data_IF_150490374555
#
_entry.id   IF_150490374555
#
_cell.length_a   1.000
_cell.length_b   1.000
_cell.length_c   1.000
_cell.angle_alpha   90.00
_cell.angle_beta   90.00
_cell.angle_gamma   90.00
#
_symmetry.space_group_name_H-M   'P 1'
#
loop_
_entity.id
_entity.type
_entity.pdbx_description
1 polymer ?
#
# COMPACT_ATOMS: atom_id res chain seq x y z
N UNK A 1 3.31 2.96 11.12
CA UNK A 1 2.00 3.32 10.47
C UNK A 1 3.27 4.78 10.07
N UNK A 2 3.01 4.76 8.97
CA UNK A 2 3.15 6.14 8.42
C UNK A 2 2.71 7.47 9.02
N UNK A 3 3.44 8.82 9.21
CA UNK A 3 2.80 9.90 9.96
C UNK A 3 1.84 10.38 8.82
N UNK A 4 0.55 10.53 9.81
CA UNK A 4 -0.97 11.45 8.95
C UNK A 4 0.13 12.41 8.03
N UNK A 5 -0.46 13.12 6.62
CA UNK A 5 0.18 13.98 6.18
C UNK A 5 -0.25 15.39 7.23
N UNK A 6 0.37 16.33 6.29
CA UNK A 6 0.08 17.34 6.51
C UNK A 6 -0.84 18.24 5.12
N UNK A 7 -1.76 19.05 5.20
CA UNK A 7 -2.72 19.74 4.64
C UNK A 7 -1.81 20.00 3.26
N UNK A 8 -0.77 20.45 3.47
CA UNK A 8 0.46 20.98 2.04
C UNK A 8 0.58 20.17 1.30
N UNK A 9 1.10 18.60 1.93
CA UNK A 9 1.64 17.72 1.81
C UNK A 9 0.40 16.91 0.83
N UNK A 10 -0.90 16.76 1.40
CA UNK A 10 -1.55 16.11 0.67
C UNK A 10 -2.06 17.11 -0.75
N UNK A 11 -2.03 18.33 -0.62
CA UNK A 11 -2.28 19.53 -1.91
C UNK A 11 -1.18 18.71 -2.67
N UNK A 12 0.13 19.20 -2.27
CA UNK A 12 1.08 18.49 -3.16
C UNK A 12 0.67 17.02 -4.08
N UNK A 13 0.22 16.13 -3.24
CA UNK A 13 -0.17 14.74 -3.74
C UNK A 13 -1.01 14.79 -4.56
N UNK A 14 -2.17 15.39 -4.43
CA UNK A 14 -3.47 15.84 -5.51
C UNK A 14 -2.56 16.46 -6.51
N UNK A 15 -1.76 17.24 -6.38
CA UNK A 15 -1.28 18.01 -7.57
C UNK A 15 -0.45 16.88 -8.63
N UNK A 16 -0.25 15.28 -8.08
CA UNK A 16 0.06 14.70 -9.14
C UNK A 16 -0.45 13.45 -9.65
N UNK A 17 -1.53 13.98 -8.97
CA UNK A 17 -2.80 12.54 -9.99
C UNK A 17 -3.46 13.34 -10.59
N UNK A 18 -3.66 12.53 -11.78
CA UNK A 18 -4.70 12.93 -12.54
C UNK A 18 -6.09 12.80 -12.38
N UNK A 19 -7.02 13.65 -13.65
CA UNK A 19 -8.17 13.76 -13.19
C UNK A 19 -8.89 12.78 -12.32
N UNK A 20 -8.83 11.32 -13.34
CA UNK A 20 -9.94 10.59 -12.90
C UNK A 20 -9.71 9.96 -11.54
N UNK A 21 -8.35 9.96 -11.51
CA UNK A 21 -7.63 9.56 -9.74
C UNK A 21 -8.42 10.46 -8.80
N UNK A 22 -8.32 11.84 -9.09
CA UNK A 22 -8.70 12.44 -8.05
C UNK A 22 -10.19 12.96 -8.06
N UNK A 23 -10.79 12.60 -8.85
CA UNK A 23 -12.70 12.18 -8.82
C UNK A 23 -12.58 10.95 -8.18
N UNK A 24 -11.97 9.81 -8.35
CA UNK A 24 -12.52 8.82 -7.64
C UNK A 24 -12.26 8.63 -6.58
N UNK A 25 -11.07 9.50 -5.37
CA UNK A 25 -10.58 9.50 -3.91
C UNK A 25 -11.63 10.35 -3.53
N UNK A 26 -12.31 11.61 -4.11
CA UNK A 26 -12.83 12.26 -4.04
C UNK A 26 -14.34 11.78 -3.18
N UNK A 27 -14.55 11.04 -4.30
CA UNK A 27 -16.21 10.21 -4.06
C UNK A 27 -15.97 9.21 -3.24
N UNK A 28 -14.68 8.20 -3.01
CA UNK A 28 -14.24 7.16 -2.28
C UNK A 28 -14.14 8.20 -0.88
N UNK A 29 -13.59 8.94 -0.27
CA UNK A 29 -13.88 9.70 1.07
C UNK A 29 -15.05 10.03 1.26
N UNK A 30 -16.20 10.89 0.30
CA UNK A 30 -17.11 11.57 0.48
C UNK A 30 -18.27 10.27 0.65
N UNK A 31 -17.85 8.88 -0.07
CA UNK A 31 -19.26 7.90 0.27
C UNK A 31 -18.73 7.37 1.51
N UNK A 32 -17.49 6.85 2.05
CA UNK A 32 -17.19 6.58 3.14
C UNK A 32 -17.48 7.44 4.50
N UNK A 33 -17.04 8.75 4.26
CA UNK A 33 -17.62 9.64 5.26
C UNK A 33 -19.49 9.47 5.40
N UNK A 34 -19.96 9.38 4.16
CA UNK A 34 -21.90 9.42 4.32
C UNK A 34 -21.93 7.93 4.77
N UNK A 35 -21.11 7.04 4.74
CA UNK A 35 -20.99 5.54 5.58
C UNK A 35 -20.91 5.50 6.81
N UNK A 36 -20.02 6.26 6.96
CA UNK A 36 -19.74 5.92 8.64
C UNK A 36 -20.80 6.94 9.44
N UNK A 37 -20.98 8.08 8.45
CA UNK A 37 -22.13 9.23 9.23
C UNK A 37 -23.60 8.38 9.73
N UNK A 38 -23.79 7.88 8.80
CA UNK A 38 -25.05 6.66 8.91
C UNK A 38 -24.80 5.64 9.84
N UNK A 39 -24.05 4.73 9.80
CA UNK A 39 -23.53 3.43 10.80
C UNK A 39 -23.61 4.22 12.03
N UNK A 40 -23.09 5.40 12.50
CA UNK A 40 -23.42 6.49 13.93
C UNK A 40 -24.47 6.69 14.41
N UNK A 41 -25.24 6.92 13.31
CA UNK A 41 -26.56 7.33 13.67
C UNK A 41 -27.62 6.02 13.71
N UNK A 42 -27.20 5.17 13.18
CA UNK A 42 -27.79 3.67 13.11
C UNK A 42 -27.83 3.15 14.51
N UNK A 43 -26.67 2.52 14.43
CA UNK A 43 -25.96 2.58 16.43
C UNK A 43 -26.64 3.40 17.42
N UNK A 44 -26.44 4.77 16.97
CA UNK A 44 -27.38 5.33 18.23
C UNK A 44 -29.03 5.10 18.49
N UNK A 45 -29.63 5.22 17.15
CA UNK A 45 -31.10 4.57 17.65
C UNK A 45 -31.47 3.31 17.65
N UNK A 46 -30.19 2.40 18.04
CA UNK A 46 -30.33 0.68 18.11
C UNK A 46 -31.27 -0.17 16.25
N UNK A 47 -30.85 0.85 15.28
CA UNK A 47 -30.73 0.07 14.35
C UNK A 47 -29.79 -0.49 13.63
N UNK A 48 -30.41 -1.85 13.46
CA UNK A 48 -29.65 -2.37 13.07
C UNK A 48 -29.37 -2.56 11.20
N UNK A 49 -28.52 -2.26 10.68
CA UNK A 49 -28.11 -2.51 9.14
C UNK A 49 -27.50 -3.66 8.62
N UNK A 50 -28.60 -4.30 7.82
CA UNK A 50 -28.18 -5.38 7.09
C UNK A 50 -27.29 -5.10 5.81
N UNK A 51 -26.08 -6.06 5.83
CA UNK A 51 -25.05 -5.79 4.69
C UNK A 51 -25.76 -5.89 3.42
N UNK A 52 -26.43 -6.34 3.34
CA UNK A 52 -27.18 -6.08 1.57
C UNK A 52 -28.65 -5.34 1.25
N UNK A 53 -28.71 -3.93 2.52
CA UNK A 53 -29.26 -2.82 2.02
C UNK A 53 -28.96 -2.22 0.96
N UNK A 54 -29.20 -1.15 0.10
CA UNK A 54 -28.77 -0.37 -0.63
C UNK A 54 -28.61 0.45 0.54
N UNK A 55 -27.71 2.02 -0.12
CA UNK A 55 -27.76 2.84 1.34
C UNK A 55 -28.54 3.72 0.87
N UNK A 56 -29.51 4.06 0.05
CA UNK A 56 -31.16 4.46 -0.02
C UNK A 56 -31.98 3.93 0.89
N UNK A 57 -32.47 2.95 1.23
CA UNK A 57 -33.18 1.99 1.82
C UNK A 57 -32.96 2.34 3.30
N UNK A 58 -31.17 1.90 3.48
CA UNK A 58 -30.62 2.41 4.66
C UNK A 58 -30.88 3.67 5.57
N UNK A 59 -31.10 4.92 4.58
CA UNK A 59 -31.52 6.03 4.80
C UNK A 59 -32.92 6.55 5.04
N UNK A 60 -33.51 5.27 4.42
CA UNK A 60 -35.07 5.59 4.87
C UNK A 60 -35.47 4.43 5.96
N UNK A 61 -35.16 3.47 6.61
CA UNK A 61 -35.14 3.34 7.41
C UNK A 61 -34.76 4.31 8.78
N UNK A 62 -33.98 5.16 8.67
CA UNK A 62 -32.91 5.98 9.63
C UNK A 62 -34.20 7.44 10.10
N UNK A 63 -35.15 7.44 8.46
CA UNK A 63 -35.74 8.96 7.95
C UNK A 63 -35.19 9.97 9.09
N UNK A 64 -33.92 10.12 9.07
CA UNK A 64 -33.42 11.24 9.93
C UNK A 64 -31.82 12.46 9.41
N UNK A 65 -31.58 12.92 9.77
CA UNK A 65 -30.48 13.54 9.18
C UNK A 65 -29.24 12.78 8.65
N UNK A 66 -29.15 13.25 7.12
CA UNK A 66 -28.47 12.50 6.25
C UNK A 66 -27.21 14.05 5.80
N UNK A 67 -25.82 13.40 5.78
CA UNK A 67 -24.80 13.84 5.19
C UNK A 67 -24.76 13.83 3.76
N UNK A 68 -24.64 15.22 3.54
CA UNK A 68 -25.04 15.41 1.70
C UNK A 68 -23.53 15.77 1.83
N UNK A 69 -22.44 16.29 2.34
CA UNK A 69 -21.10 17.03 1.77
C UNK A 69 -20.17 17.17 2.68
N UNK A 70 -19.49 17.77 2.70
CA UNK A 70 -18.27 17.94 3.59
C UNK A 70 -17.57 19.30 2.78
N UNK A 71 -17.81 20.32 2.61
CA UNK A 71 -16.60 21.55 2.20
C UNK A 71 -15.69 21.62 3.00
N UNK A 72 -14.09 21.83 2.34
CA UNK A 72 -12.86 22.18 3.24
C UNK A 72 -12.52 23.36 2.32
N UNK A 73 -12.26 24.73 3.06
CA UNK A 73 -11.96 25.65 2.53
C UNK A 73 -10.31 25.86 2.61
N UNK A 74 -9.92 24.55 2.73
CA UNK A 74 -8.53 24.71 2.94
C UNK A 74 -7.96 25.33 3.84
N UNK A 75 -6.78 24.87 4.29
CA UNK A 75 -5.33 25.79 4.97
C UNK A 75 -5.20 27.03 5.34
N UNK A 76 -5.72 27.99 6.34
CA UNK A 76 -6.02 29.07 6.75
C UNK A 76 -7.00 29.46 6.06
N UNK A 77 -7.82 29.47 5.49
CA UNK A 77 -9.16 29.50 4.55
C UNK A 77 -10.31 29.48 5.28
N UNK A 78 -11.15 30.28 5.45
CA UNK A 78 -12.75 30.49 5.95
C UNK A 78 -13.93 31.10 4.73
N UNK A 79 -14.03 30.24 3.73
CA UNK A 79 -14.55 31.07 2.84
C UNK A 79 -15.92 30.56 3.05
N UNK A 80 -16.40 29.52 3.50
CA UNK A 80 -17.82 28.93 3.98
C UNK A 80 -18.58 29.93 5.31
N UNK A 81 -19.64 29.86 5.29
CA UNK A 81 -20.82 30.67 6.19
C UNK A 81 -21.42 29.31 7.23
N UNK A 82 -21.70 29.30 8.60
CA UNK A 82 -22.15 28.89 9.48
C UNK A 82 -23.63 28.97 8.95
N UNK A 83 -24.82 28.73 9.16
CA UNK A 83 -26.40 29.61 9.55
C UNK A 83 -26.27 30.24 11.13
N UNK A 84 -25.01 29.82 11.47
CA UNK A 84 -25.03 30.81 13.04
C UNK A 84 -24.44 31.79 12.30
N UNK A 85 -23.76 32.13 10.93
CA UNK A 85 -23.26 33.59 10.81
C UNK A 85 -21.78 33.08 10.57
N UNK A 86 -21.09 32.30 11.23
CA UNK A 86 -19.58 31.98 11.60
C UNK A 86 -18.83 32.01 10.57
N UNK A 87 -17.84 32.33 10.20
CA UNK A 87 -16.80 31.74 9.28
C UNK A 87 -16.55 30.18 9.71
N UNK A 88 -16.21 29.69 8.33
CA UNK A 88 -16.16 28.21 8.74
C UNK A 88 -15.20 27.63 7.39
N UNK A 89 -14.14 26.84 7.61
CA UNK A 89 -13.37 26.41 7.05
C UNK A 89 -13.91 25.08 6.76
N UNK A 90 -13.98 24.08 7.50
CA UNK A 90 -14.85 22.87 7.12
C UNK A 90 -16.38 23.04 7.48
N UNK A 91 -17.21 22.68 6.37
CA UNK A 91 -19.11 23.12 5.79
C UNK A 91 -19.55 21.78 6.48
N UNK A 92 -20.24 21.56 6.83
CA UNK A 92 -21.12 20.36 6.88
C UNK A 92 -22.47 20.35 6.26
N UNK A 93 -22.93 20.15 5.06
CA UNK A 93 -23.73 20.20 4.31
C UNK A 93 -24.86 18.84 5.07
N UNK A 94 -26.08 19.46 5.95
CA UNK A 94 -26.86 18.13 5.86
C UNK A 94 -28.33 18.49 5.88
N UNK A 95 -28.82 17.20 5.32
CA UNK A 95 -30.31 17.21 5.13
C UNK A 95 -31.07 16.77 6.38
N UNK A 96 -32.24 17.46 6.49
CA UNK A 96 -33.23 16.42 7.54
C UNK A 96 -34.05 16.23 6.72
N UNK A 97 -34.80 14.69 6.51
CA UNK A 97 -35.30 14.00 5.37
C UNK A 97 -36.58 14.09 5.76
N UNK A 98 -37.14 14.46 7.02
CA UNK A 98 -38.77 14.54 7.20
C UNK A 98 -39.07 16.14 7.12
N UNK A 99 -37.92 17.09 7.18
CA UNK A 99 -38.36 18.42 6.74
C UNK A 99 -37.99 18.97 5.17
N UNK A 100 -36.96 17.67 4.92
CA UNK A 100 -36.44 18.15 3.54
C UNK A 100 -35.58 19.71 3.56
N UNK A 101 -35.60 20.14 4.46
CA UNK A 101 -34.48 20.97 4.55
C UNK A 101 -32.55 20.75 4.89
N UNK A 102 -32.22 21.63 4.04
CA UNK A 102 -30.89 21.02 4.25
C UNK A 102 -29.93 22.39 4.82
N UNK A 103 -28.79 22.67 6.05
CA UNK A 103 -28.52 23.66 6.59
C UNK A 103 -26.97 23.00 6.25
N UNK A 104 -26.19 24.63 6.15
CA UNK A 104 -24.47 24.50 6.16
C UNK A 104 -24.08 24.97 7.64
N UNK A 105 -23.83 23.59 7.75
CA UNK A 105 -23.09 23.85 9.66
C UNK A 105 -21.82 23.68 10.15
N UNK A 106 -21.25 24.76 11.03
CA UNK A 106 -19.65 23.85 11.76
C UNK A 106 -20.37 23.13 12.76
N UNK A 107 -19.06 22.16 12.68
CA UNK A 107 -18.78 21.26 13.72
C UNK A 107 -19.45 21.89 15.08
N UNK A 108 -19.73 22.96 16.16
CA UNK A 108 -20.75 23.59 17.11
C UNK A 108 -22.22 23.41 16.54
N UNK A 109 -22.40 23.80 15.26
CA UNK A 109 -23.86 23.82 15.39
C UNK A 109 -24.46 22.95 14.40
N UNK A 110 -23.17 21.92 14.40
CA UNK A 110 -23.90 20.24 13.93
C UNK A 110 -24.42 19.63 14.80
N UNK A 111 -24.11 19.69 15.76
CA UNK A 111 -24.67 19.19 17.26
C UNK A 111 -26.06 19.77 17.73
N UNK A 112 -25.89 21.44 17.71
CA UNK A 112 -26.59 21.97 18.05
C UNK A 112 -28.19 21.77 17.37
N UNK A 113 -27.80 21.91 16.10
CA UNK A 113 -29.36 21.55 15.51
C UNK A 113 -29.97 19.89 14.97
N UNK A 114 -28.75 19.15 15.12
CA UNK A 114 -29.16 17.92 14.80
C UNK A 114 -29.45 16.91 16.04
N UNK A 115 -29.30 17.89 17.10
CA UNK A 115 -29.39 17.38 18.62
C UNK A 115 -28.85 16.13 19.14
N UNK A 116 -27.71 15.85 18.27
CA UNK A 116 -26.87 14.43 18.08
C UNK A 116 -25.74 15.04 19.52
N UNK A 117 -25.62 14.38 20.71
CA UNK A 117 -24.42 14.24 21.68
C UNK A 117 -23.11 14.53 21.05
N UNK A 118 -22.56 15.21 21.65
CA UNK A 118 -21.00 15.82 21.86
C UNK A 118 -20.33 14.67 21.94
N UNK A 119 -20.30 13.25 22.21
CA UNK A 119 -19.91 12.40 22.14
C UNK A 119 -20.05 11.58 20.93
N UNK A 120 -21.19 11.82 20.32
CA UNK A 120 -21.41 11.16 19.05
C UNK A 120 -21.10 11.68 17.82
N UNK A 121 -21.08 12.85 18.01
CA UNK A 121 -20.04 14.10 16.89
C UNK A 121 -18.90 13.69 17.16
N UNK A 122 -18.56 13.71 18.24
CA UNK A 122 -16.64 13.77 18.16
C UNK A 122 -16.07 12.33 17.66
N UNK A 123 -17.25 10.98 17.76
CA UNK A 123 -16.94 9.52 17.33
C UNK A 123 -17.13 10.09 15.87
N UNK A 124 -18.30 10.60 15.17
CA UNK A 124 -18.11 10.58 13.90
C UNK A 124 -16.90 11.37 13.36
N UNK A 125 -16.53 12.74 13.78
CA UNK A 125 -15.53 13.38 13.61
C UNK A 125 -14.34 12.38 13.69
N UNK A 126 -13.94 11.48 14.28
CA UNK A 126 -13.19 10.73 14.58
C UNK A 126 -12.49 9.91 13.69
N UNK A 127 -14.39 9.26 12.88
CA UNK A 127 -14.23 8.40 12.30
C UNK A 127 -13.66 9.19 10.87
N UNK A 128 -14.26 9.99 10.90
CA UNK A 128 -13.65 11.12 9.52
C UNK A 128 -12.16 10.99 9.34
N UNK A 129 -11.59 11.08 10.21
CA UNK A 129 -10.23 11.30 10.61
C UNK A 129 -9.93 10.14 10.42
N UNK A 130 -10.31 8.72 10.51
CA UNK A 130 -10.16 7.74 10.30
C UNK A 130 -9.93 7.41 8.44
N UNK A 131 -10.99 7.80 8.09
CA UNK A 131 -11.08 7.75 6.48
C UNK A 131 -9.92 8.67 5.71
N UNK A 132 -9.56 10.32 6.52
CA UNK A 132 -8.57 11.26 5.96
C UNK A 132 -6.89 9.91 6.05
N UNK A 133 -6.46 9.60 7.37
CA UNK A 133 -5.56 8.79 7.15
C UNK A 133 -5.75 7.44 5.97
N UNK A 134 -6.83 6.68 5.87
CA UNK A 134 -6.69 5.62 5.07
C UNK A 134 -6.39 6.56 3.46
N UNK A 135 -6.90 7.71 2.97
CA UNK A 135 -6.94 8.42 2.06
C UNK A 135 -5.15 9.04 2.18
N UNK A 136 -4.28 9.09 3.46
CA UNK A 136 -2.85 9.57 3.48
C UNK A 136 -1.71 8.20 2.60
N UNK A 137 -3.16 7.13 3.33
CA UNK A 137 -1.96 5.85 3.10
C UNK A 137 -1.99 5.51 1.42
N UNK A 138 -2.84 5.95 1.04
CA UNK A 138 -3.45 5.87 -0.14
C UNK A 138 -2.17 6.41 -1.47
N UNK A 139 -2.39 7.95 -0.81
CA UNK A 139 -1.27 9.03 -1.24
C UNK A 139 0.24 8.62 -1.66
N UNK A 140 0.64 8.15 -0.12
CA UNK A 140 1.86 7.82 0.10
C UNK A 140 2.45 6.40 -0.92
N UNK A 141 1.28 5.83 -1.32
CA UNK A 141 1.73 4.77 -1.61
C UNK A 141 2.00 4.47 -3.02
N UNK A 142 0.89 5.94 -3.45
CA UNK A 142 1.27 6.60 -4.86
C UNK A 142 2.66 6.73 -5.11
N UNK A 143 3.16 7.90 -4.29
CA UNK A 143 4.31 8.35 -4.75
C UNK A 143 5.50 7.76 -4.48
N UNK A 144 5.20 6.23 -3.62
CA UNK A 144 6.09 5.11 -3.89
C UNK A 144 6.21 4.48 -4.89
N UNK A 145 5.36 4.45 -5.77
CA UNK A 145 4.97 4.15 -7.13
C UNK A 145 4.72 2.48 -6.71
N UNK A 146 3.61 2.05 -6.03
CA UNK A 146 3.02 1.32 -5.94
C UNK A 146 2.21 0.38 -6.54
N UNK A 147 2.69 -0.60 -6.80
CA UNK A 147 2.18 -1.72 -8.16
C UNK A 147 1.52 -3.23 -7.19
N UNK A 148 -0.10 -3.21 -7.43
CA UNK A 148 -0.90 -4.81 -6.75
C UNK A 148 0.16 -5.83 -7.15
N UNK A 149 -0.16 -6.20 -6.05
CA UNK A 149 0.46 -7.93 -5.99
C UNK A 149 0.01 -8.52 -7.10
N UNK A 150 1.31 -9.23 -8.21
CA UNK A 150 0.65 -9.96 -9.11
C UNK A 150 -0.38 -11.11 -8.87
N UNK A 151 -0.65 -11.71 -7.24
CA UNK A 151 -1.69 -12.62 -7.33
C UNK A 151 -2.99 -12.14 -7.41
N UNK A 152 -3.20 -11.18 -7.58
CA UNK A 152 -4.68 -10.08 -7.24
C UNK A 152 -5.13 -9.87 -8.87
N UNK A 153 -4.38 -10.28 -9.92
CA UNK A 153 -4.77 -10.20 -11.13
C UNK A 153 -5.79 -10.91 -11.97
N UNK A 154 -5.90 -12.47 -10.85
CA UNK A 154 -7.01 -13.42 -11.44
C UNK A 154 -8.06 -13.15 -10.06
N UNK A 155 -8.16 -12.56 -9.58
CA UNK A 155 -9.42 -12.45 -8.06
C UNK A 155 -10.47 -12.03 -8.92
N UNK A 156 -11.74 -12.44 -8.71
CA UNK A 156 -12.74 -11.71 -8.62
C UNK A 156 -13.19 -10.56 -7.79
N UNK A 157 -12.57 -9.78 -8.06
CA UNK A 157 -11.99 -8.48 -6.91
C UNK A 157 -13.40 -7.69 -6.61
N UNK A 158 -13.60 -7.29 -5.49
CA UNK A 158 -14.91 -6.66 -5.47
C UNK A 158 -15.30 -5.04 -6.17
N UNK A 159 -15.73 -4.55 -6.62
CA UNK A 159 -16.21 -3.88 -7.51
C UNK A 159 -15.37 -2.06 -6.98
N UNK A 160 -15.62 -1.75 -5.94
CA UNK A 160 -15.16 -1.25 -5.33
C UNK A 160 -13.72 -0.88 -5.53
N UNK A 161 -12.78 -1.92 -5.34
CA UNK A 161 -11.28 -2.38 -5.36
C UNK A 161 -10.82 -2.43 -6.69
N UNK A 162 -11.34 -2.79 -7.80
CA UNK A 162 -11.48 -3.14 -9.05
C UNK A 162 -11.46 -1.54 -9.17
N UNK A 163 -12.23 -0.66 -9.59
CA UNK A 163 -12.05 0.42 -9.97
C UNK A 163 -10.85 1.28 -9.68
N UNK A 164 -10.96 0.93 -8.26
CA UNK A 164 -9.67 2.13 -7.50
C UNK A 164 -8.16 1.41 -8.53
N UNK A 165 -8.25 -0.12 -8.51
CA UNK A 165 -6.63 -0.64 -9.42
C UNK A 165 -6.79 -0.08 -10.87
N UNK A 166 -7.87 0.08 -11.59
CA UNK A 166 -8.15 0.33 -12.70
C UNK A 166 -7.88 2.04 -13.02
N UNK A 167 -8.01 3.08 -12.12
CA UNK A 167 -7.80 4.26 -11.98
C UNK A 167 -5.91 4.64 -11.61
N UNK A 168 -5.92 3.17 -11.40
CA UNK A 168 -4.08 3.23 -11.53
C UNK A 168 -3.91 4.10 -9.86
N UNK A 169 -4.88 3.57 -8.53
CA UNK A 169 -4.48 4.05 -7.51
C UNK A 169 -4.05 3.16 -6.98
N UNK A 170 -3.19 3.18 -5.50
CA UNK A 170 -3.00 1.92 -4.40
C UNK A 170 -3.95 2.02 -3.17
N UNK A 171 -4.07 0.73 -2.88
CA UNK A 171 -5.36 0.12 -2.18
C UNK A 171 -4.18 0.44 -0.89
N UNK A 172 -5.18 1.22 0.13
CA UNK A 172 -4.87 1.01 1.29
C UNK A 172 -4.72 -0.23 2.18
N UNK A 173 -4.39 -0.55 3.79
CA UNK A 173 -4.11 -1.41 3.94
C UNK A 173 -5.24 -2.33 4.73
N UNK A 174 -5.98 -1.63 4.83
CA UNK A 174 -7.14 -1.83 5.31
C UNK A 174 -8.12 -2.82 3.66
N UNK A 175 -7.99 -2.01 2.56
CA UNK A 175 -8.47 -2.90 1.43
C UNK A 175 -7.47 -3.70 1.22
N UNK A 176 -6.52 -3.74 1.18
CA UNK A 176 -5.19 -5.01 1.14
C UNK A 176 -6.15 -6.34 2.11
N UNK A 177 -5.92 -5.78 3.51
CA UNK A 177 -6.34 -7.01 4.06
C UNK A 177 -7.62 -7.58 4.19
N UNK A 178 -9.01 -6.56 3.87
CA UNK A 178 -9.95 -7.39 2.86
C UNK A 178 -10.10 -7.91 1.96
N UNK A 179 -9.01 -7.78 1.49
CA UNK A 179 -8.87 -8.77 0.34
C UNK A 179 -8.05 -10.43 0.43
N UNK A 180 -6.93 -9.86 1.26
CA UNK A 180 -6.58 -10.98 1.63
C UNK A 180 -7.32 -12.29 2.53
N UNK A 181 -8.46 -11.54 3.31
CA UNK A 181 -9.25 -12.09 4.26
C UNK A 181 -10.47 -13.15 3.52
N UNK A 182 -10.83 -12.15 2.47
CA UNK A 182 -11.56 -12.78 1.37
C UNK A 182 -11.16 -13.93 0.41
N UNK A 183 -9.99 -14.01 -0.17
CA UNK A 183 -9.39 -14.89 -0.72
C UNK A 183 -8.28 -15.81 -0.44
N UNK A 184 -8.12 -15.61 1.10
CA UNK A 184 -7.00 -16.29 1.81
C UNK A 184 -6.80 -17.55 1.27
N UNK A 185 -7.90 -18.57 0.77
CA UNK A 185 -7.69 -19.84 0.10
C UNK A 185 -6.88 -20.20 -1.02
N UNK A 186 -7.52 -18.82 -1.95
CA UNK A 186 -6.93 -19.07 -3.19
C UNK A 186 -5.67 -18.38 -3.29
N UNK A 187 -5.22 -17.06 -2.61
CA UNK A 187 -3.99 -16.51 -2.59
C UNK A 187 -2.96 -17.57 -1.75
N UNK A 188 -3.67 -18.38 -0.91
CA UNK A 188 -2.72 -19.08 -0.40
C UNK A 188 -1.93 -20.34 -1.15
N UNK A 189 -3.07 -20.85 -2.40
CA UNK A 189 -3.15 -21.88 -3.16
C UNK A 189 -1.99 -21.06 -4.25
N UNK A 190 -2.21 -20.12 -4.91
CA UNK A 190 -1.28 -19.69 -5.59
C UNK A 190 0.15 -18.87 -5.41
N UNK A 191 0.25 -18.61 -3.99
CA UNK A 191 2.21 -18.59 -3.25
C UNK A 191 2.50 -19.63 -3.27
N UNK A 192 1.59 -21.11 -2.71
CA UNK A 192 2.31 -22.67 -2.57
C UNK A 192 2.76 -22.73 -4.35
N UNK A 193 2.20 -22.36 -5.23
CA UNK A 193 2.28 -23.22 -6.31
C UNK A 193 3.46 -21.80 -6.77
N UNK A 194 3.15 -21.07 -6.86
CA UNK A 194 4.70 -20.25 -7.55
C UNK A 194 6.11 -20.42 -7.05
N UNK A 195 5.71 -20.74 -5.28
CA UNK A 195 6.89 -21.01 -4.90
C UNK A 195 7.25 -22.07 -5.15
N UNK A 196 6.38 -23.41 -5.61
CA UNK A 196 7.12 -25.27 -5.86
C UNK A 196 7.31 -24.16 -7.09
N UNK A 197 6.82 -23.76 -8.53
CA UNK A 197 7.22 -23.78 -9.80
C UNK A 197 8.70 -22.90 -9.54
N UNK A 198 8.83 -22.02 -8.47
CA UNK A 198 10.09 -21.62 -8.52
C UNK A 198 11.22 -22.35 -7.60
N UNK A 199 11.12 -23.32 -7.35
CA UNK A 199 11.90 -24.31 -6.79
C UNK A 199 12.37 -25.22 -7.89
N UNK A 200 11.29 -25.58 -8.66
CA UNK A 200 11.62 -26.89 -9.66
C UNK A 200 12.35 -25.56 -10.67
N UNK A 201 12.35 -24.69 -11.05
CA UNK A 201 13.14 -23.58 -11.77
C UNK A 201 14.29 -23.66 -11.72
N UNK A 202 14.94 -23.67 -10.32
CA UNK A 202 16.05 -23.79 -9.45
C UNK A 202 16.47 -24.59 -9.84
N UNK A 203 16.10 -26.11 -9.69
CA UNK A 203 16.37 -27.61 -10.09
C UNK A 203 16.53 -27.50 -11.14
N UNK A 204 16.02 -27.01 -11.96
CA UNK A 204 16.31 -27.47 -13.49
C UNK A 204 17.57 -26.75 -14.25
N UNK A 205 17.60 -25.30 -13.60
CA UNK A 205 18.75 -24.34 -13.50
C UNK A 205 20.13 -25.10 -13.09
N UNK A 206 20.22 -25.70 -11.89
CA UNK A 206 21.50 -26.27 -11.21
C UNK A 206 21.77 -27.65 -12.01
N UNK A 207 20.45 -28.32 -12.44
CA UNK A 207 21.06 -29.76 -13.41
C UNK A 207 21.92 -29.71 -14.54
N UNK A 208 20.87 -28.58 -15.66
CA UNK A 208 21.30 -27.78 -16.54
C UNK A 208 22.74 -27.04 -16.55
N UNK A 209 23.12 -26.50 -15.27
CA UNK A 209 24.24 -26.19 -15.03
C UNK A 209 25.43 -27.51 -14.86
N UNK A 210 25.66 -28.35 -13.79
CA UNK A 210 25.54 -29.73 -13.76
C UNK A 210 25.83 -30.58 -15.10
N UNK A 211 24.74 -30.33 -16.16
CA UNK A 211 24.91 -31.34 -17.48
C UNK A 211 26.14 -30.41 -18.29
N UNK A 212 26.12 -29.15 -18.38
CA UNK A 212 27.00 -28.29 -18.83
C UNK A 212 28.69 -29.05 -18.80
N UNK A 213 28.40 -29.04 -17.22
CA UNK A 213 30.32 -29.43 -17.01
C UNK A 213 30.43 -30.61 -17.12
N UNK A 214 29.54 -31.58 -17.10
CA UNK A 214 30.03 -33.45 -18.11
C UNK A 214 29.74 -33.07 -19.78
N UNK A 215 29.31 -32.16 -20.05
CA UNK A 215 29.75 -32.42 -21.49
C UNK A 215 30.77 -31.58 -22.37
N UNK A 216 31.89 -30.62 -21.16
CA UNK A 216 32.95 -30.61 -21.76
C UNK A 216 33.28 -31.27 -21.79
N UNK A 217 34.18 -31.59 -23.28
CA UNK A 217 35.63 -32.55 -23.37
C UNK A 217 36.79 -32.54 -22.54
N UNK A 218 37.33 -33.18 -22.07
CA UNK A 218 38.30 -33.02 -20.73
C UNK A 218 39.50 -32.23 -21.66
N UNK A 219 38.79 -30.46 -21.68
CA UNK A 219 39.82 -29.94 -22.26
C UNK A 219 40.67 -29.49 -21.23
N UNK A 220 42.60 -30.00 -21.31
CA UNK A 220 43.04 -29.36 -20.43
C UNK A 220 43.05 -28.44 -19.15
N UNK A 221 42.70 -29.33 -18.07
CA UNK A 221 43.31 -28.86 -17.03
C UNK A 221 43.83 -27.35 -17.06
N UNK A 222 44.19 -26.05 -16.93
CA UNK A 222 45.40 -25.55 -16.52
C UNK A 222 45.18 -25.13 -15.44
N UNK A 223 46.85 -25.79 -14.93
CA UNK A 223 47.20 -25.81 -13.32
C UNK A 223 45.88 -24.50 -12.70
N UNK A 224 45.40 -25.06 -11.92
CA UNK A 224 44.06 -24.92 -11.12
C UNK A 224 44.50 -23.27 -10.99
N UNK A 225 43.45 -22.36 -11.62
CA UNK A 225 43.39 -20.72 -12.27
C UNK A 225 43.53 -20.74 -10.65
N UNK A 226 44.40 -19.94 -9.48
CA UNK A 226 44.12 -19.39 -8.87
C UNK A 226 43.17 -18.05 -8.54
N UNK A 227 41.99 -18.39 -7.83
CA UNK A 227 40.99 -17.53 -8.22
C UNK A 227 41.68 -16.19 -7.33
N UNK A 228 42.09 -15.29 -8.26
CA UNK A 228 42.47 -14.08 -7.29
C UNK A 228 41.80 -12.97 -7.00
N UNK A 229 41.62 -12.19 -6.11
CA UNK A 229 40.98 -10.98 -5.99
C UNK A 229 40.37 -10.23 -7.44
N UNK A 230 41.47 -10.06 -8.06
CA UNK A 230 41.56 -9.17 -9.23
C UNK A 230 40.83 -9.79 -10.65
N UNK A 231 40.73 -10.83 -9.99
CA UNK A 231 39.98 -11.90 -11.30
C UNK A 231 38.49 -11.95 -10.91
N UNK A 232 38.21 -12.17 -9.41
CA UNK A 232 36.46 -11.79 -9.17
C UNK A 232 36.22 -10.40 -8.96
N UNK A 233 37.23 -9.66 -8.88
CA UNK A 233 36.61 -7.82 -9.16
C UNK A 233 36.54 -7.61 -10.76
N UNK A 234 37.41 -7.55 -12.08
CA UNK A 234 37.16 -8.22 -13.22
C UNK A 234 35.77 -8.81 -13.56
N UNK A 235 35.03 -9.91 -12.95
CA UNK A 235 34.43 -10.55 -13.82
C UNK A 235 33.00 -9.95 -12.95
N UNK A 236 33.35 -9.07 -11.40
CA UNK A 236 32.08 -9.26 -10.82
C UNK A 236 32.47 -7.70 -10.36
N UNK A 237 32.97 -7.11 -10.33
CA UNK A 237 32.74 -6.02 -9.76
C UNK A 237 31.51 -4.83 -10.01
N UNK A 238 31.18 -4.83 -11.38
CA UNK A 238 30.17 -4.72 -11.39
C UNK A 238 28.33 -4.31 -10.26
N UNK A 239 28.60 -6.13 -10.53
CA UNK A 239 27.48 -6.51 -9.41
C UNK A 239 27.84 -5.72 -7.95
N UNK A 240 29.07 -6.12 -7.57
CA UNK A 240 29.44 -6.13 -6.04
C UNK A 240 29.21 -4.07 -6.10
N UNK A 241 29.65 -3.63 -6.95
CA UNK A 241 28.94 -1.78 -7.08
C UNK A 241 27.50 -1.41 -6.58
N UNK A 242 26.83 -2.41 -7.73
CA UNK A 242 25.42 -2.37 -7.64
C UNK A 242 25.03 -2.37 -6.21
N UNK A 243 24.78 -3.86 -5.78
CA UNK A 243 24.41 -4.12 -4.48
C UNK A 243 24.88 -3.24 -3.35
N UNK A 244 26.37 -2.45 -3.48
CA UNK A 244 27.03 -1.14 -2.52
C UNK A 244 25.97 -0.10 -2.76
N UNK A 245 25.88 0.11 -4.01
CA UNK A 245 24.77 1.58 -4.06
C UNK A 245 23.66 1.46 -3.56
N UNK A 246 22.79 0.06 -3.73
CA UNK A 246 21.33 -0.33 -3.14
C UNK A 246 21.88 -0.87 -1.58
N UNK A 247 22.29 -1.04 -1.17
CA UNK A 247 22.79 -1.66 0.21
C UNK A 247 21.77 -1.26 1.74
N UNK A 248 21.18 0.01 1.33
CA UNK A 248 20.08 0.75 2.44
C UNK A 248 18.95 0.51 1.78
N UNK A 249 18.63 -0.43 0.63
CA UNK A 249 17.26 -0.81 0.50
C UNK A 249 17.13 -2.54 0.72
N UNK A 250 18.58 -3.01 1.76
CA UNK A 250 18.21 -3.79 2.25
C UNK A 250 17.86 -4.12 3.79
N UNK A 251 16.74 -4.50 3.64
CA UNK A 251 15.43 -4.62 4.96
C UNK A 251 15.73 -5.61 5.73
N UNK A 252 15.56 -6.99 4.96
CA UNK A 252 15.69 -8.18 5.35
C UNK A 252 17.06 -8.39 6.17
N UNK A 253 17.15 -9.15 7.62
CA UNK A 253 18.10 -9.32 8.40
C UNK A 253 19.32 -10.63 7.50
N UNK A 254 18.24 -11.45 6.78
CA UNK A 254 19.17 -12.52 6.37
C UNK A 254 19.52 -12.22 5.57
N UNK A 255 19.68 -11.15 4.42
CA UNK A 255 19.93 -10.74 3.54
C UNK A 255 21.13 -9.73 3.88
N UNK A 256 20.76 -9.06 4.83
CA UNK A 256 21.90 -8.64 5.55
C UNK A 256 23.36 -9.13 5.89
N UNK A 257 22.79 -10.19 6.58
CA UNK A 257 24.08 -11.31 6.98
C UNK A 257 25.09 -12.31 5.61
N UNK A 258 23.78 -12.09 4.75
CA UNK A 258 24.52 -12.49 3.39
C UNK A 258 25.42 -11.49 2.56
N UNK A 259 25.12 -10.14 2.49
CA UNK A 259 25.82 -9.50 2.21
C UNK A 259 27.55 -9.18 2.95
N UNK A 260 27.39 -9.10 4.44
CA UNK A 260 28.37 -8.85 5.32
C UNK A 260 29.31 -10.41 5.13
N UNK A 261 28.55 -11.88 4.71
CA UNK A 261 29.67 -12.85 4.23
C UNK A 261 30.00 -12.60 2.98
N UNK A 262 29.51 -12.03 1.93
CA UNK A 262 30.30 -12.07 0.37
C UNK A 262 31.35 -10.70 0.82
N UNK A 263 30.96 -9.91 1.54
CA UNK A 263 32.15 -8.65 1.63
C UNK A 263 33.25 -9.54 2.76
N UNK A 264 33.20 -10.50 3.75
CA UNK A 264 34.31 -11.56 3.95
C UNK A 264 34.95 -11.92 3.37
N UNK A 265 33.99 -13.28 2.38
CA UNK A 265 34.59 -13.81 1.34
C UNK A 265 35.46 -13.13 0.46
N UNK A 266 35.37 -11.70 0.45
CA UNK A 266 36.41 -11.03 -0.67
C UNK A 266 37.69 -10.08 -0.18
N UNK A 267 37.38 -9.88 1.40
CA UNK A 267 38.58 -9.92 1.91
C UNK A 267 39.36 -11.13 2.20
N UNK A 268 38.87 -12.00 2.41
CA UNK A 268 39.72 -13.32 2.75
C UNK A 268 40.33 -13.35 1.82
N UNK A 269 40.16 -12.95 0.10
CA UNK A 269 40.57 -13.44 -0.89
C UNK A 269 41.59 -12.04 -1.35
N UNK A 270 41.49 -10.93 -0.92
CA UNK A 270 42.59 -10.28 -0.65
C UNK A 270 43.83 -10.92 0.17
N UNK A 271 43.30 -10.98 1.27
CA UNK A 271 44.41 -11.88 2.19
C UNK A 271 45.22 -13.37 1.85
N UNK A 272 44.48 -13.84 0.89
CA UNK A 272 44.96 -15.04 -0.25
C UNK A 272 44.63 -16.62 1.12
N UNK A 273 43.28 -16.44 1.43
CA UNK A 273 42.40 -17.41 2.25
C UNK A 273 41.57 -18.14 1.23
N UNK A 274 41.46 -19.79 1.77
CA UNK A 274 40.96 -20.55 1.48
C UNK A 274 39.35 -19.40 0.86
N UNK A 275 38.94 -19.71 -0.62
CA UNK A 275 38.14 -18.96 -0.97
C UNK A 275 37.01 -19.89 -1.59
N UNK A 276 35.71 -20.06 -1.10
CA UNK A 276 34.95 -20.73 -1.77
C UNK A 276 33.87 -19.66 -3.18
N UNK A 277 34.46 -20.08 -4.46
CA UNK A 277 33.81 -19.45 -5.38
C UNK A 277 32.51 -19.51 -5.97
N UNK A 278 32.21 -20.91 -5.41
CA UNK A 278 30.91 -21.47 -5.60
C UNK A 278 29.34 -20.33 -4.72
N UNK A 279 29.72 -20.61 -2.86
CA UNK A 279 29.49 -19.88 -2.16
C UNK A 279 29.03 -18.05 -2.22
N UNK A 280 30.46 -17.69 -2.97
CA UNK A 280 29.99 -16.21 -3.03
C UNK A 280 29.03 -15.97 -4.81
N UNK A 281 29.25 -16.94 -5.58
CA UNK A 281 28.31 -16.72 -6.62
C UNK A 281 26.84 -16.80 -6.31
N UNK A 282 26.33 -17.69 -5.28
CA UNK A 282 24.80 -17.95 -4.97
C UNK A 282 24.17 -16.90 -3.86
N UNK A 283 25.52 -16.24 -2.92
CA UNK A 283 25.20 -14.96 -2.33
C UNK A 283 24.78 -13.97 -2.60
N UNK A 284 25.64 -13.66 -4.17
CA UNK A 284 25.82 -12.49 -4.72
C UNK A 284 24.53 -12.47 -5.60
N UNK A 285 24.18 -13.40 -5.99
CA UNK A 285 23.46 -13.29 -7.20
C UNK A 285 21.93 -13.90 -6.52
N UNK A 286 21.87 -13.59 -5.19
CA UNK A 286 20.13 -13.78 -4.57
C UNK A 286 20.30 -12.32 -4.24
N UNK A 287 21.41 -11.72 -3.73
CA UNK A 287 20.85 -9.96 -2.90
C UNK A 287 21.04 -8.96 -4.01
N UNK A 288 21.45 -9.40 -5.52
CA UNK A 288 21.22 -8.69 -7.12
C UNK A 288 19.74 -8.95 -7.30
N UNK A 289 19.00 -10.33 -6.93
CA UNK A 289 17.57 -10.61 -7.34
C UNK A 289 16.50 -10.06 -6.40
N UNK A 290 17.08 -9.99 -4.95
CA UNK A 290 16.53 -9.57 -3.87
C UNK A 290 16.49 -7.47 -3.94
N UNK A 291 17.01 -7.26 -4.85
CA UNK A 291 17.41 -5.76 -4.54
C UNK A 291 16.58 -5.63 -6.42
N UNK A 292 16.13 -6.48 -7.26
CA UNK A 292 15.69 -6.06 -8.53
C UNK A 292 16.73 -5.38 -9.30
N UNK A 293 17.91 -6.43 -9.11
CA UNK A 293 18.97 -5.47 -10.61
C UNK A 293 19.29 -6.57 -11.07
N UNK A 294 18.80 -7.33 -11.67
CA UNK A 294 18.45 -8.97 -12.37
C UNK A 294 18.34 -8.77 -13.35
#
# INVERSE_FOLDING_TARGET
MLSPLVEQEVNRLYQLLNEAQISFLQDYIKQNKKSKWLESLARKKGIVLEKNLSSDEAWDKLNDWELQEILDGGYGNRPYRCECGMALRFCYIVRHRKENRTFRLGETCLGNYTLLSADLIKDIINGFHKIDLERDEILNKFELGWTPPLDYASLPLPEDIQKQIDAGLPLSYRQTNRIENLFKPELSRKRKQRELDHLTQLHVRKAAFTARQASQPASFIPPAERITYELVLSRHGEHLNQIKENELRIKNQVMLAKWENVQQMILNLQCHESFDYSGFLAEMFELLYNLDLY
#
